data_IF_527029939253
#
_entry.id   IF_527029939253
#
_cell.length_a   1.000
_cell.length_b   1.000
_cell.length_c   1.000
_cell.angle_alpha   90.00
_cell.angle_beta   90.00
_cell.angle_gamma   90.00
#
_symmetry.space_group_name_H-M   'P 1'
#
loop_
_entity.id
_entity.type
_entity.pdbx_description
1 polymer ?
#
# COMPACT_ATOMS: atom_id res chain seq x y z
N UNK A 1 -14.65 5.01 -34.98
CA UNK A 1 -13.41 4.53 -34.23
C UNK A 1 -13.65 3.08 -34.48
N UNK A 2 -12.89 2.25 -35.06
CA UNK A 2 -12.71 1.36 -35.25
C UNK A 2 -12.81 0.58 -33.43
N UNK A 3 -13.37 -0.76 -33.48
CA UNK A 3 -13.52 -0.76 -31.89
C UNK A 3 -12.39 -1.35 -31.64
N UNK A 4 -11.57 -2.04 -31.87
CA UNK A 4 -10.37 -2.50 -31.67
C UNK A 4 -9.31 -1.56 -31.31
N UNK A 5 -9.62 -0.15 -31.61
CA UNK A 5 -8.58 0.75 -31.10
C UNK A 5 -9.06 1.35 -29.86
N UNK A 6 -10.53 1.26 -29.44
CA UNK A 6 -11.04 1.55 -28.40
C UNK A 6 -10.17 0.47 -27.38
N UNK A 7 -10.87 -0.60 -27.33
CA UNK A 7 -10.85 -2.00 -26.61
C UNK A 7 -8.89 -1.97 -26.76
N UNK A 8 -8.05 -1.66 -27.53
CA UNK A 8 -6.58 -1.51 -26.93
C UNK A 8 -6.43 -0.04 -26.45
N UNK A 9 -7.05 0.95 -26.96
CA UNK A 9 -6.81 2.52 -25.77
C UNK A 9 -7.52 2.16 -24.35
N UNK A 10 -8.44 1.22 -23.98
CA UNK A 10 -8.93 1.02 -22.53
C UNK A 10 -7.81 0.14 -21.92
N UNK A 11 -7.77 -1.21 -22.40
CA UNK A 11 -6.65 -2.13 -22.22
C UNK A 11 -5.27 -1.42 -21.90
N UNK A 12 -4.52 -0.07 -22.57
CA UNK A 12 -3.76 0.06 -22.11
C UNK A 12 -3.54 0.97 -21.11
N UNK A 13 -4.73 1.89 -20.77
CA UNK A 13 -5.25 3.02 -20.11
C UNK A 13 -5.10 1.97 -18.62
N UNK A 14 -5.42 1.15 -18.65
CA UNK A 14 -6.07 -0.23 -17.91
C UNK A 14 -4.55 -0.44 -16.76
N UNK A 15 -3.75 -0.66 -17.99
CA UNK A 15 -2.51 -1.43 -17.15
C UNK A 15 -1.26 -0.56 -17.18
N UNK A 16 -1.52 0.64 -17.46
CA UNK A 16 -0.68 2.26 -17.16
C UNK A 16 -1.31 2.81 -15.64
N UNK A 17 -2.66 3.21 -16.01
CA UNK A 17 -3.33 3.56 -14.62
C UNK A 17 -3.01 2.65 -13.64
N UNK A 18 -3.37 0.90 -12.98
CA UNK A 18 -3.18 0.18 -12.48
C UNK A 18 -2.17 0.54 -11.31
N UNK A 19 -0.78 0.53 -11.78
CA UNK A 19 0.33 0.67 -11.07
C UNK A 19 0.13 2.01 -10.33
N UNK A 20 -0.41 3.20 -10.82
CA UNK A 20 -0.72 4.59 -10.14
C UNK A 20 -2.04 4.60 -9.07
N UNK A 21 -2.85 3.77 -9.70
CA UNK A 21 -4.06 3.40 -8.81
C UNK A 21 -3.94 2.29 -7.51
N UNK A 22 -3.17 1.75 -7.06
CA UNK A 22 -2.46 1.02 -6.62
C UNK A 22 -1.52 1.97 -5.48
N UNK A 23 -0.64 2.23 -5.98
CA UNK A 23 -0.04 3.60 -5.14
C UNK A 23 -0.54 4.34 -4.22
N UNK A 24 -1.62 5.04 -5.26
CA UNK A 24 -2.60 6.15 -4.56
C UNK A 24 -3.10 5.92 -3.40
N UNK A 25 -3.89 4.65 -3.78
CA UNK A 25 -4.73 3.16 -2.57
C UNK A 25 -3.80 3.12 -1.06
N UNK A 26 -2.44 2.77 -1.62
CA UNK A 26 -1.70 2.22 -0.59
C UNK A 26 -1.39 2.99 0.08
N UNK A 27 -0.87 4.89 -0.47
CA UNK A 27 -0.30 5.85 0.47
C UNK A 27 -1.74 6.27 1.26
N UNK A 28 -2.68 6.58 0.74
CA UNK A 28 -3.86 6.89 1.39
C UNK A 28 -4.58 6.04 2.47
N UNK A 29 -4.46 4.71 2.03
CA UNK A 29 -4.80 3.65 3.26
C UNK A 29 -3.73 3.95 4.58
N UNK A 30 -2.43 4.03 4.03
CA UNK A 30 -1.39 4.39 4.77
C UNK A 30 -1.51 5.72 5.92
N UNK A 31 -2.18 6.59 5.07
CA UNK A 31 -2.30 8.22 5.80
C UNK A 31 -3.57 7.95 6.67
N UNK A 32 -4.45 7.28 6.32
CA UNK A 32 -5.59 7.43 7.04
C UNK A 32 -5.81 6.76 8.26
N UNK A 33 -4.70 5.44 8.09
CA UNK A 33 -4.61 4.94 9.66
C UNK A 33 -3.54 5.88 11.03
N UNK A 34 -4.55 5.60 12.43
CA UNK A 34 -3.60 6.62 12.83
C UNK A 34 -2.41 5.94 13.27
N UNK A 35 -1.75 7.17 13.82
CA UNK A 35 -0.37 6.66 14.11
C UNK A 35 0.19 5.95 15.37
N UNK A 36 -0.97 5.89 16.74
CA UNK A 36 -1.19 4.66 17.42
C UNK A 36 -1.04 3.06 17.25
N UNK A 37 -1.90 3.04 16.20
CA UNK A 37 -1.63 1.64 15.03
C UNK A 37 -0.41 1.05 14.74
N UNK A 38 0.19 2.46 13.81
CA UNK A 38 1.43 1.91 13.73
C UNK A 38 2.65 1.24 14.60
N UNK A 39 2.55 2.61 15.97
CA UNK A 39 3.72 1.96 17.11
C UNK A 39 3.11 0.64 17.16
N UNK A 40 1.80 0.61 17.88
CA UNK A 40 1.54 -1.12 18.24
C UNK A 40 2.07 -2.13 17.37
N UNK A 41 1.80 -1.72 16.14
CA UNK A 41 2.63 -2.83 15.09
C UNK A 41 4.41 -2.75 14.44
N UNK A 42 4.84 -2.28 15.63
CA UNK A 42 6.20 -1.83 15.61
C UNK A 42 6.79 -1.41 14.25
N UNK A 43 6.11 -0.73 13.40
CA UNK A 43 6.14 0.03 12.21
C UNK A 43 6.32 1.37 12.39
N UNK A 44 7.22 2.32 11.62
CA UNK A 44 6.93 3.42 11.17
C UNK A 44 5.99 3.95 10.21
N UNK A 45 5.26 4.78 9.94
CA UNK A 45 3.76 4.94 9.27
C UNK A 45 4.99 5.98 8.05
N UNK A 46 5.38 7.04 8.85
CA UNK A 46 6.23 8.26 7.38
C UNK A 46 7.15 7.13 6.58
N UNK A 47 8.00 6.23 7.42
CA UNK A 47 9.16 5.69 6.48
C UNK A 47 7.99 4.81 5.39
N UNK A 48 6.90 3.99 5.62
CA UNK A 48 6.15 3.67 4.54
C UNK A 48 5.64 4.23 3.94
N UNK A 49 4.89 6.08 4.07
CA UNK A 49 4.25 6.82 2.97
C UNK A 49 5.32 7.01 2.19
N UNK A 50 6.80 7.43 2.77
CA UNK A 50 7.49 7.88 1.79
C UNK A 50 8.38 6.95 1.07
N UNK A 51 8.22 5.53 1.57
CA UNK A 51 8.39 4.52 0.78
C UNK A 51 7.80 4.62 -0.97
N UNK A 52 6.32 4.37 -0.40
CA UNK A 52 4.98 4.30 -1.35
C UNK A 52 5.22 6.14 -2.37
N UNK A 53 5.41 6.63 -1.73
CA UNK A 53 5.62 8.64 -2.32
C UNK A 53 6.72 8.27 -3.32
N UNK A 54 8.16 8.01 -3.18
CA UNK A 54 9.26 7.91 -3.94
C UNK A 54 9.29 6.65 -4.81
N UNK A 55 8.06 5.36 -4.72
CA UNK A 55 8.33 4.30 -5.42
C UNK A 55 7.30 4.99 -6.93
N UNK A 56 6.69 6.05 -6.38
CA UNK A 56 5.92 6.46 -7.62
C UNK A 56 7.07 6.79 -9.01
N UNK A 57 8.16 7.39 -9.12
CA UNK A 57 9.32 7.54 -9.65
C UNK A 57 9.76 6.44 -10.21
N UNK A 58 9.82 5.18 -9.48
CA UNK A 58 9.95 4.25 -10.50
C UNK A 58 9.19 2.96 -10.47
N UNK A 59 8.07 3.17 -11.37
CA UNK A 59 6.72 2.28 -11.46
C UNK A 59 7.05 1.01 -10.75
N UNK A 60 7.93 0.00 -11.87
CA UNK A 60 7.94 -1.21 -10.62
C UNK A 60 8.47 -1.23 -9.18
N UNK A 61 9.28 -0.79 -8.50
CA UNK A 61 9.66 -0.01 -7.17
C UNK A 61 8.60 0.36 -6.52
N UNK A 62 7.78 1.45 -6.86
CA UNK A 62 6.44 1.85 -6.14
C UNK A 62 5.21 0.95 -6.31
N UNK A 63 5.11 0.08 -7.48
CA UNK A 63 4.42 -1.41 -7.68
C UNK A 63 4.39 -1.97 -6.58
N UNK A 64 5.90 -3.06 -6.14
CA UNK A 64 6.48 -3.60 -5.60
C UNK A 64 6.07 -3.22 -4.40
N UNK A 65 6.60 -2.10 -3.39
CA UNK A 65 6.78 -1.40 -2.30
C UNK A 65 5.02 -1.45 -2.14
N UNK A 66 3.89 -1.43 -2.71
CA UNK A 66 2.55 -0.76 -2.73
C UNK A 66 1.69 -2.37 -2.75
N UNK A 67 2.28 -3.24 -3.52
CA UNK A 67 1.98 -4.69 -3.14
C UNK A 67 2.20 -5.42 -1.74
N UNK A 68 3.64 -5.05 -1.70
CA UNK A 68 4.04 -5.57 -0.35
C UNK A 68 3.36 -4.44 1.08
N UNK A 69 3.10 -3.57 0.70
CA UNK A 69 2.49 -2.68 1.85
C UNK A 69 1.03 -3.30 2.31
N UNK A 70 0.16 -3.33 1.14
CA UNK A 70 -1.37 -4.01 1.08
C UNK A 70 -1.80 -5.47 1.33
N UNK A 71 -0.35 -6.19 1.11
CA UNK A 71 -0.24 -7.48 1.83
C UNK A 71 0.17 -8.43 3.09
N UNK A 72 1.31 -7.50 3.34
CA UNK A 72 2.30 -7.52 4.35
C UNK A 72 1.61 -6.56 5.86
N UNK A 73 1.81 -5.36 5.75
CA UNK A 73 2.00 -4.35 6.65
C UNK A 73 0.50 -3.62 6.93
N UNK A 74 -0.31 -3.44 5.70
CA UNK A 74 -1.59 -3.09 5.93
C UNK A 74 -2.47 -4.45 7.23
N UNK A 75 -2.52 -5.76 7.21
CA UNK A 75 -2.99 -6.83 7.94
C UNK A 75 -2.84 -6.48 9.53
N UNK A 76 -1.51 -6.09 9.13
CA UNK A 76 -0.91 -5.76 10.59
C UNK A 76 -1.26 -4.85 11.70
N UNK A 77 -0.66 -3.55 10.94
CA UNK A 77 -1.14 -2.66 10.92
C UNK A 77 -2.80 -2.30 12.19
N UNK A 78 -3.62 -3.11 10.49
CA UNK A 78 -5.51 -2.86 11.12
C UNK A 78 -5.52 -4.05 12.23
N UNK A 79 -5.00 -5.15 12.77
CA UNK A 79 -4.98 -5.98 13.64
C UNK A 79 -4.94 -4.74 14.69
N UNK A 80 -3.88 -4.18 14.67
CA UNK A 80 -3.20 -3.48 16.00
C UNK A 80 -3.80 -2.48 16.35
N UNK A 81 -4.63 -1.63 15.03
CA UNK A 81 -5.92 -1.00 15.40
C UNK A 81 -7.22 -1.18 15.93
N UNK A 82 -7.14 -2.70 16.06
CA UNK A 82 -8.55 -3.57 16.26
C UNK A 82 -8.18 -3.86 18.01
N UNK A 83 -6.48 -3.52 18.43
CA UNK A 83 -6.50 -4.49 19.97
C UNK A 83 -5.67 -5.70 19.46
N UNK A 84 -5.76 -6.00 18.47
CA UNK A 84 -4.99 -7.23 18.36
C UNK A 84 -3.10 -7.35 18.30
N UNK A 85 -2.77 -7.43 19.40
CA UNK A 85 -1.34 -7.09 19.50
C UNK A 85 -0.65 -8.60 18.99
N UNK A 86 0.45 -8.51 18.07
CA UNK A 86 1.74 -9.09 18.18
C UNK A 86 2.14 -9.83 19.58
N UNK A 87 2.28 -10.98 19.52
CA UNK A 87 2.27 -11.82 20.90
C UNK A 87 3.63 -11.42 21.79
N UNK A 88 3.84 -11.21 22.14
CA UNK A 88 5.44 -10.63 23.23
C UNK A 88 5.59 -11.73 23.62
N UNK A 89 6.87 -12.47 23.26
CA UNK A 89 7.54 -13.80 24.01
C UNK A 89 8.36 -13.66 25.49
N UNK A 90 7.84 -12.78 26.06
CA UNK A 90 8.56 -12.13 26.99
C UNK A 90 7.75 -11.97 28.49
N UNK A 91 6.38 -12.50 28.32
CA UNK A 91 6.43 -12.28 29.72
C UNK A 91 5.42 -14.00 29.49
N UNK A 92 6.29 -14.67 31.06
CA UNK A 92 5.91 -16.02 30.91
C UNK A 92 4.11 -16.16 31.24
#
# INVERSE_FOLDING_TARGET
>A
MPWVDLIRAVLLTMVFGAPLAITIWALLDAARRPQWAWSLAERNQVLWMTMILLGVLFVCGGLFISIWYLWKVRPVVAAAEMGVLPERPDIP
#
